data_IF_926897396580
#
_entry.id   IF_926897396580
#
_cell.length_a   1.000
_cell.length_b   1.000
_cell.length_c   1.000
_cell.angle_alpha   90.00
_cell.angle_beta   90.00
_cell.angle_gamma   90.00
#
_symmetry.space_group_name_H-M   'P 1'
#
loop_
_entity.id
_entity.type
_entity.pdbx_description
1 polymer ?
#
# COMPACT_ATOMS: atom_id res chain seq x y z
N UNK A 1 -9.27 43.86 -5.73
CA UNK A 1 -8.57 44.24 -4.53
C UNK A 1 -8.82 43.53 -3.71
N UNK A 2 -10.05 42.88 -3.27
CA UNK A 2 -9.76 41.59 -2.34
C UNK A 2 -9.86 40.34 -2.33
N UNK A 3 -10.17 40.24 -3.91
CA UNK A 3 -9.88 39.02 -4.66
C UNK A 3 -8.47 38.93 -5.00
N UNK A 4 -7.45 40.07 -4.99
CA UNK A 4 -6.12 39.95 -5.86
C UNK A 4 -5.55 39.70 -4.13
N UNK A 5 -5.39 39.94 -3.06
CA UNK A 5 -5.12 39.61 -1.71
C UNK A 5 -5.15 38.45 -1.11
N UNK A 6 -6.48 37.48 -1.41
CA UNK A 6 -6.88 36.43 -1.54
C UNK A 6 -6.27 35.04 -2.37
N UNK A 7 -5.97 35.59 -3.53
CA UNK A 7 -4.89 34.92 -4.75
C UNK A 7 -3.78 34.99 -4.28
N UNK A 8 -3.27 36.16 -3.85
CA UNK A 8 -1.86 35.83 -3.12
C UNK A 8 -1.41 34.57 -1.87
N UNK A 9 -2.85 35.17 -1.22
CA UNK A 9 -2.05 34.50 -0.07
C UNK A 9 -2.06 32.49 -0.20
N UNK A 10 -3.43 32.41 -1.65
CA UNK A 10 -3.58 31.12 -2.24
C UNK A 10 -2.64 30.69 -2.23
N UNK A 11 -1.81 31.29 -3.27
CA UNK A 11 -0.46 30.76 -4.08
C UNK A 11 0.53 30.64 -2.70
N UNK A 12 0.75 31.71 -1.80
CA UNK A 12 1.60 31.46 -0.75
C UNK A 12 1.57 30.54 0.11
N UNK A 13 0.12 29.73 0.69
CA UNK A 13 0.16 28.70 1.30
C UNK A 13 0.26 27.71 0.41
N UNK A 14 -0.06 27.30 -0.52
CA UNK A 14 -0.09 26.76 -1.80
C UNK A 14 1.44 25.80 -1.46
N UNK A 15 2.40 26.96 -1.90
CA UNK A 15 3.69 27.01 -2.34
C UNK A 15 4.18 26.40 -1.12
N UNK A 16 4.08 27.28 0.04
CA UNK A 16 4.28 26.40 1.53
C UNK A 16 3.84 25.14 1.80
N UNK A 17 3.05 24.72 1.51
CA UNK A 17 2.30 23.22 1.71
C UNK A 17 2.79 22.21 0.83
N UNK A 18 3.60 22.53 -0.28
CA UNK A 18 4.23 21.64 -1.53
C UNK A 18 5.94 21.46 -1.15
N UNK A 19 6.16 22.31 -0.34
CA UNK A 19 7.47 22.55 -0.17
C UNK A 19 8.28 21.97 1.19
N UNK A 20 7.05 21.71 2.16
CA UNK A 20 7.38 21.74 3.68
C UNK A 20 7.16 20.10 4.23
N UNK A 21 7.41 19.85 4.98
CA UNK A 21 7.16 18.27 5.77
C UNK A 21 5.77 18.28 6.10
N UNK A 22 4.49 17.91 5.71
CA UNK A 22 3.51 17.26 6.33
C UNK A 22 2.84 16.71 7.62
N UNK A 23 4.37 16.54 8.22
CA UNK A 23 4.52 15.84 9.66
C UNK A 23 4.14 17.03 10.48
N UNK A 24 5.01 17.95 10.85
CA UNK A 24 5.87 19.20 11.19
C UNK A 24 5.13 20.15 11.11
N UNK A 25 4.36 20.43 10.12
CA UNK A 25 3.83 22.04 9.43
C UNK A 25 1.76 21.63 10.15
N UNK A 26 2.18 22.36 11.05
CA UNK A 26 0.27 23.23 11.43
C UNK A 26 -0.12 24.44 10.02
N UNK A 27 -1.57 24.74 10.54
CA UNK A 27 -2.02 25.73 10.19
C UNK A 27 -1.36 27.23 10.78
N UNK A 28 -1.23 26.96 11.79
CA UNK A 28 -0.76 28.29 12.90
C UNK A 28 0.73 28.39 11.87
N UNK A 29 1.62 27.43 11.71
CA UNK A 29 2.58 27.87 10.93
C UNK A 29 2.96 28.04 10.15
N UNK A 30 2.19 27.69 9.21
CA UNK A 30 1.73 28.30 7.63
C UNK A 30 1.16 29.09 7.95
N UNK A 31 0.40 29.97 8.50
CA UNK A 31 0.15 31.28 8.58
C UNK A 31 0.98 32.09 8.77
N UNK A 32 1.76 32.01 9.70
CA UNK A 32 2.72 32.89 10.00
C UNK A 32 4.13 32.94 9.56
N UNK A 33 4.28 31.70 8.51
CA UNK A 33 5.40 31.86 7.46
C UNK A 33 4.28 32.44 6.23
N UNK A 34 3.60 32.49 5.88
CA UNK A 34 2.89 33.27 4.67
C UNK A 34 2.76 34.36 5.18
N UNK A 35 2.45 35.11 6.46
CA UNK A 35 2.06 36.49 6.66
C UNK A 35 3.98 37.34 6.77
N UNK A 36 4.59 36.52 7.08
CA UNK A 36 5.85 36.66 7.09
C UNK A 36 6.44 37.47 5.56
N UNK A 37 6.08 36.18 4.26
CA UNK A 37 6.41 36.06 3.09
C UNK A 37 5.93 37.64 2.42
N UNK A 38 4.58 37.58 2.69
CA UNK A 38 3.54 38.38 2.25
C UNK A 38 3.82 39.91 2.85
N UNK A 39 4.62 40.15 4.10
CA UNK A 39 4.34 41.59 4.56
C UNK A 39 2.67 41.88 4.99
N UNK A 40 2.24 40.89 5.04
CA UNK A 40 0.18 41.15 5.58
C UNK A 40 0.45 40.56 6.99
N UNK A 41 -0.84 41.13 7.85
CA UNK A 41 -1.12 40.70 9.14
C UNK A 41 -2.39 39.52 8.86
N UNK A 42 -2.31 38.12 8.99
CA UNK A 42 -3.14 37.13 8.22
C UNK A 42 -3.86 37.07 9.68
N UNK A 43 -3.44 37.56 10.96
CA UNK A 43 -4.16 37.34 12.09
C UNK A 43 -5.75 37.40 12.15
N UNK A 44 -6.42 38.35 11.29
CA UNK A 44 -7.78 38.16 11.02
C UNK A 44 -8.74 37.27 10.60
N UNK A 45 -9.68 37.21 11.63
CA UNK A 45 -10.91 36.13 10.83
C UNK A 45 -11.22 35.42 9.88
N UNK A 46 -10.83 36.84 8.90
CA UNK A 46 -11.31 36.35 7.35
C UNK A 46 -9.99 35.31 7.13
N UNK A 47 -9.04 35.60 7.15
CA UNK A 47 -7.94 34.99 6.76
C UNK A 47 -7.53 33.84 7.33
N UNK A 48 -7.58 33.41 8.53
CA UNK A 48 -7.69 32.46 9.29
C UNK A 48 -8.48 31.44 8.80
N UNK A 49 -9.66 31.58 8.26
CA UNK A 49 -10.55 30.51 7.75
C UNK A 49 -10.61 30.32 6.12
N UNK A 50 -9.75 31.27 5.18
CA UNK A 50 -9.61 31.21 4.47
C UNK A 50 -8.40 30.04 4.31
N UNK A 51 -7.59 30.42 5.02
CA UNK A 51 -6.24 29.42 5.14
C UNK A 51 -6.22 27.99 5.38
N UNK A 52 -7.47 28.27 6.19
CA UNK A 52 -7.70 26.28 6.72
C UNK A 52 -8.50 25.50 5.97
N UNK A 53 -9.39 26.87 5.04
CA UNK A 53 -10.38 25.78 3.76
C UNK A 53 -8.73 25.43 2.95
N UNK A 54 -8.19 26.17 2.09
CA UNK A 54 -7.07 25.47 1.75
C UNK A 54 -5.61 24.98 1.69
N UNK A 55 -5.68 24.57 3.32
CA UNK A 55 -5.34 23.27 3.68
C UNK A 55 -5.74 22.05 3.71
N UNK A 56 -7.05 22.46 4.55
CA UNK A 56 -8.07 21.14 4.19
C UNK A 56 -8.33 20.43 2.39
N UNK A 57 -8.45 21.73 1.57
CA UNK A 57 -8.17 20.79 0.20
C UNK A 57 -7.08 20.37 0.10
N UNK A 58 -5.84 20.75 0.28
CA UNK A 58 -4.88 20.38 0.08
C UNK A 58 -4.45 19.06 0.50
N UNK A 59 -4.75 18.93 1.87
CA UNK A 59 -4.38 17.24 2.56
C UNK A 59 -5.63 16.22 1.63
N UNK A 60 -6.87 16.99 1.21
CA UNK A 60 -7.99 16.04 0.37
C UNK A 60 -7.47 15.59 -0.95
N UNK A 61 -6.75 16.46 -1.24
CA UNK A 61 -6.47 16.24 -2.87
C UNK A 61 -5.11 15.25 -2.51
N UNK A 62 -4.20 15.46 -1.52
CA UNK A 62 -2.71 14.33 -1.31
C UNK A 62 -3.21 13.08 -0.93
N UNK A 63 -4.54 12.71 -0.55
CA UNK A 63 -4.88 11.55 -0.09
C UNK A 63 -5.59 11.10 -0.93
N UNK A 64 -6.40 11.87 -2.03
CA UNK A 64 -7.16 11.35 -3.72
C UNK A 64 -5.62 10.59 -4.56
N UNK A 65 -4.81 11.41 -3.91
CA UNK A 65 -3.45 11.11 -5.11
C UNK A 65 -2.96 9.94 -4.62
N UNK A 66 -2.58 10.38 -3.54
CA UNK A 66 -2.05 8.60 -3.09
C UNK A 66 -2.93 7.32 -2.72
N UNK A 67 -4.52 7.44 -3.14
CA UNK A 67 -5.19 6.23 -3.33
C UNK A 67 -5.16 5.93 -4.75
N UNK A 68 -4.65 6.68 -5.78
CA UNK A 68 -5.17 6.54 -7.00
C UNK A 68 -3.71 6.36 -7.68
N UNK A 69 -2.21 6.60 -6.96
CA UNK A 69 -1.06 6.36 -7.40
C UNK A 69 -1.02 4.62 -7.03
N UNK A 70 -1.14 4.17 -5.53
CA UNK A 70 -1.50 3.03 -4.90
C UNK A 70 -2.88 2.00 -5.50
N UNK A 71 -3.46 2.32 -6.38
CA UNK A 71 -4.44 1.23 -7.12
C UNK A 71 -4.23 1.65 -8.66
N UNK A 72 -3.45 2.11 -8.91
CA UNK A 72 -2.48 2.54 -9.91
C UNK A 72 -1.47 1.45 -9.54
N UNK A 73 -0.39 1.26 -8.80
CA UNK A 73 0.07 0.47 -8.47
C UNK A 73 -0.18 -1.04 -8.68
N UNK A 74 -1.13 -1.58 -7.71
CA UNK A 74 -2.38 -2.58 -7.62
C UNK A 74 -2.35 -3.20 -9.07
N UNK A 75 -3.07 -2.22 -10.32
CA UNK A 75 -2.89 -2.92 -11.91
C UNK A 75 -1.79 -3.24 -12.24
N UNK A 76 -1.13 -1.95 -12.08
CA UNK A 76 0.07 -2.46 -12.83
C UNK A 76 1.22 -3.80 -12.05
N UNK A 77 0.82 -3.65 -10.95
CA UNK A 77 1.00 -5.36 -10.39
C UNK A 77 0.58 -6.76 -10.92
N UNK A 78 -0.92 -6.52 -10.85
CA UNK A 78 -1.72 -7.41 -11.30
C UNK A 78 -1.25 -7.86 -12.74
N UNK A 79 -1.05 -6.60 -13.62
CA UNK A 79 -0.68 -6.67 -15.19
C UNK A 79 0.88 -7.45 -15.71
N UNK A 80 1.59 -7.18 -14.75
CA UNK A 80 3.12 -7.78 -14.71
C UNK A 80 3.04 -8.99 -14.29
N UNK A 81 2.32 -9.49 -13.38
CA UNK A 81 2.27 -10.89 -12.78
C UNK A 81 1.25 -11.54 -13.77
N UNK A 82 0.49 -11.24 -14.69
CA UNK A 82 -0.56 -12.45 -15.53
C UNK A 82 0.75 -12.42 -16.64
N UNK A 83 1.31 -10.82 -16.97
CA UNK A 83 2.63 -11.55 -17.99
C UNK A 83 3.42 -12.29 -17.86
N UNK A 84 3.98 -12.51 -16.29
CA UNK A 84 5.20 -12.99 -15.82
C UNK A 84 4.74 -14.86 -16.29
N UNK A 85 3.51 -15.01 -15.52
CA UNK A 85 2.90 -16.58 -15.51
C UNK A 85 3.12 -16.83 -17.03
N UNK A 86 2.97 -16.12 -17.99
CA UNK A 86 2.96 -16.21 -19.35
C UNK A 86 4.44 -16.43 -19.79
N UNK A 87 5.31 -15.94 -19.68
CA UNK A 87 6.81 -15.68 -19.76
C UNK A 87 7.56 -17.22 -19.47
N UNK A 88 7.27 -18.12 -18.52
CA UNK A 88 7.72 -19.00 -17.51
C UNK A 88 9.18 -18.50 -16.91
N UNK A 89 9.20 -17.19 -16.56
CA UNK A 89 10.18 -16.72 -16.00
C UNK A 89 10.04 -17.19 -14.43
N UNK A 90 11.19 -17.71 -13.50
CA UNK A 90 11.07 -18.02 -12.06
C UNK A 90 10.61 -16.55 -11.53
N UNK A 91 10.31 -16.61 -10.96
CA UNK A 91 9.79 -15.77 -9.65
C UNK A 91 10.09 -15.40 -8.61
N UNK A 92 10.84 -15.01 -8.43
CA UNK A 92 11.68 -14.88 -6.67
C UNK A 92 10.81 -13.62 -5.65
N UNK A 93 10.89 -13.95 -4.48
CA UNK A 93 10.29 -12.92 -3.08
C UNK A 93 11.39 -12.46 -3.06
N UNK A 94 11.79 -10.99 -2.58
CA UNK A 94 12.65 -10.13 -1.85
C UNK A 94 14.01 -10.95 -0.85
N UNK A 95 13.44 -11.82 -0.26
CA UNK A 95 14.46 -13.03 0.39
C UNK A 95 14.83 -13.89 -0.57
N UNK A 96 14.67 -13.99 -1.96
CA UNK A 96 15.09 -14.91 -2.70
C UNK A 96 14.76 -16.25 -2.76
N UNK A 97 13.36 -16.19 -2.15
CA UNK A 97 12.75 -17.55 -2.11
C UNK A 97 12.03 -18.01 -3.45
N UNK A 98 11.76 -18.79 -4.10
CA UNK A 98 11.71 -19.13 -5.41
C UNK A 98 10.08 -18.98 -4.84
N UNK A 99 8.79 -17.97 -5.88
CA UNK A 99 7.37 -18.07 -5.67
C UNK A 99 7.19 -19.11 -6.89
N UNK A 100 6.47 -20.07 -6.00
CA UNK A 100 5.81 -21.34 -7.48
C UNK A 100 4.64 -20.86 -7.38
N UNK A 101 3.30 -20.08 -6.60
CA UNK A 101 2.57 -20.20 -7.11
C UNK A 101 1.55 -19.10 -6.16
N UNK A 102 0.79 -18.27 -6.20
CA UNK A 102 0.14 -16.92 -5.96
C UNK A 102 -1.36 -17.41 -5.88
N UNK A 103 -1.45 -17.26 -4.62
CA UNK A 103 -2.88 -18.35 -4.26
C UNK A 103 -3.88 -16.84 -3.94
N UNK A 104 -3.55 -16.03 -3.85
CA UNK A 104 -4.50 -14.63 -3.81
C UNK A 104 -3.27 -13.10 -3.94
N UNK A 105 -3.24 -12.15 -4.22
CA UNK A 105 -2.80 -10.89 -3.85
C UNK A 105 -1.61 -10.65 -2.70
N UNK A 106 -2.29 -11.57 -1.74
CA UNK A 106 -1.83 -11.63 -0.60
C UNK A 106 -1.30 -13.02 -0.15
N UNK A 107 -1.00 -13.59 -0.76
CA UNK A 107 -0.58 -14.93 -0.26
C UNK A 107 -0.48 -16.31 -1.28
N UNK A 108 1.21 -16.45 -0.92
CA UNK A 108 2.06 -17.29 -1.96
C UNK A 108 2.63 -18.33 -1.41
N UNK A 109 2.93 -19.44 -2.43
CA UNK A 109 3.59 -20.40 -2.00
C UNK A 109 4.85 -20.37 -2.57
N UNK A 110 5.70 -20.36 -1.78
CA UNK A 110 7.52 -20.19 -1.96
C UNK A 110 8.13 -21.68 -1.21
N UNK A 111 8.85 -21.80 -2.21
CA UNK A 111 10.20 -22.86 -2.01
C UNK A 111 11.81 -21.81 -1.02
N UNK A 112 11.72 -22.20 0.54
CA UNK A 112 12.76 -21.93 1.05
C UNK A 112 13.57 -22.93 1.77
N UNK A 113 14.89 -22.13 2.00
CA UNK A 113 15.58 -23.22 2.35
C UNK A 113 15.90 -22.68 4.33
N UNK A 114 15.59 -22.80 4.89
CA UNK A 114 15.86 -22.82 6.41
C UNK A 114 16.85 -24.10 7.08
N UNK A 115 17.57 -23.63 7.36
CA UNK A 115 18.79 -24.46 8.23
C UNK A 115 19.05 -25.41 6.99
N UNK A 116 19.18 -25.44 5.92
CA UNK A 116 19.54 -26.54 5.12
C UNK A 116 18.69 -26.99 4.99
N UNK A 117 17.17 -27.40 5.03
CA UNK A 117 15.86 -27.86 4.96
C UNK A 117 15.10 -26.85 4.05
N UNK A 118 15.12 -27.80 2.98
CA UNK A 118 13.83 -27.21 1.74
C UNK A 118 12.29 -27.47 2.57
N UNK A 119 11.48 -26.35 2.58
CA UNK A 119 10.30 -26.14 3.11
C UNK A 119 9.51 -25.53 2.30
N UNK A 120 8.25 -26.20 2.32
CA UNK A 120 6.96 -25.71 1.04
C UNK A 120 6.24 -24.98 1.64
N UNK A 121 6.63 -22.76 1.94
CA UNK A 121 6.30 -22.40 2.88
C UNK A 121 4.79 -21.68 2.17
N UNK A 122 3.24 -21.67 2.70
CA UNK A 122 2.29 -21.06 2.55
C UNK A 122 2.27 -19.95 3.29
N UNK A 123 2.07 -19.00 2.85
CA UNK A 123 1.93 -17.75 3.94
C UNK A 123 1.32 -16.45 3.28
N UNK A 124 0.47 -15.65 4.01
CA UNK A 124 -0.34 -14.52 3.92
C UNK A 124 1.10 -13.64 4.25
N UNK A 125 1.08 -12.60 3.43
CA UNK A 125 2.13 -11.41 3.10
C UNK A 125 1.45 -10.16 3.19
N UNK A 126 2.47 -8.59 4.34
CA UNK A 126 1.43 -7.85 4.17
C UNK A 126 2.58 -6.66 3.64
N UNK A 127 1.64 -5.54 2.70
CA UNK A 127 2.35 -4.40 2.42
C UNK A 127 2.89 -3.72 3.41
N UNK A 128 4.40 -3.35 3.66
CA UNK A 128 5.02 -2.02 4.67
C UNK A 128 6.34 -1.43 3.72
N UNK A 129 6.08 -0.17 3.59
CA UNK A 129 6.90 1.01 3.31
C UNK A 129 7.63 0.08 1.87
N UNK A 130 6.49 -0.36 1.12
CA UNK A 130 6.38 -0.38 -0.34
C UNK A 130 7.25 -2.39 -0.41
N UNK A 131 7.57 -3.24 0.63
CA UNK A 131 7.87 -3.90 1.10
C UNK A 131 7.18 -4.96 0.94
N UNK A 132 7.01 -6.37 0.53
CA UNK A 132 5.98 -7.37 1.03
C UNK A 132 6.67 -8.73 2.45
N UNK A 133 6.75 -8.08 3.42
CA UNK A 133 6.85 -9.06 4.93
C UNK A 133 5.62 -10.04 5.27
N UNK A 134 6.38 -11.59 5.33
CA UNK A 134 5.68 -12.55 5.81
C UNK A 134 4.87 -12.03 7.20
N UNK A 135 3.65 -12.55 7.32
CA UNK A 135 2.60 -12.52 8.28
C UNK A 135 3.23 -14.27 9.33
N UNK A 136 2.58 -13.60 10.39
CA UNK A 136 2.65 -14.62 11.18
C UNK A 136 1.34 -16.09 10.86
N UNK A 137 0.50 -15.51 10.28
CA UNK A 137 -0.26 -16.16 8.98
C UNK A 137 0.27 -16.73 8.17
N UNK A 138 0.71 -18.59 8.44
CA UNK A 138 1.11 -18.96 7.57
C UNK A 138 1.61 -20.68 7.85
N UNK A 139 1.68 -21.50 7.09
CA UNK A 139 2.85 -22.62 7.30
C UNK A 139 3.72 -22.82 6.51
N UNK A 140 4.43 -23.57 7.37
CA UNK A 140 6.29 -23.86 6.19
C UNK A 140 5.89 -25.80 7.00
N UNK A 141 6.14 -26.36 5.48
CA UNK A 141 5.51 -27.87 5.21
C UNK A 141 7.24 -28.13 5.09
N UNK A 142 7.97 -29.34 6.06
CA UNK A 142 8.70 -30.36 5.86
C UNK A 142 8.37 -30.88 4.39
N UNK A 143 9.30 -31.05 3.33
CA UNK A 143 9.50 -32.55 1.97
C UNK A 143 8.39 -33.62 2.44
N UNK A 144 8.47 -33.96 3.54
CA UNK A 144 7.75 -35.15 4.15
C UNK A 144 6.14 -34.93 4.60
N UNK A 145 5.95 -33.93 4.97
CA UNK A 145 4.66 -33.05 5.57
C UNK A 145 4.22 -33.03 4.10
N UNK A 146 4.64 -32.40 3.02
CA UNK A 146 4.25 -31.56 1.46
C UNK A 146 3.46 -33.33 0.93
N UNK A 147 4.23 -34.43 1.18
CA UNK A 147 4.06 -35.78 0.46
C UNK A 147 3.00 -36.34 1.28
N UNK A 148 2.90 -35.88 2.02
CA UNK A 148 1.58 -36.63 3.29
C UNK A 148 0.44 -35.72 2.64
N UNK A 149 1.06 -34.52 2.08
CA UNK A 149 -0.52 -33.71 1.98
C UNK A 149 -0.94 -33.78 0.47
N UNK A 150 0.02 -33.68 -0.53
CA UNK A 150 -0.04 -34.08 -1.83
C UNK A 150 -0.87 -35.48 -1.45
N UNK A 151 -0.52 -36.74 -1.24
CA UNK A 151 -1.21 -38.14 -1.15
C UNK A 151 -2.44 -37.93 -0.53
N UNK A 152 -3.10 -37.04 0.02
CA UNK A 152 -4.20 -36.81 0.69
C UNK A 152 -5.48 -35.69 -0.26
N UNK A 153 -4.66 -35.25 -1.01
CA UNK A 153 -5.25 -34.10 -2.22
C UNK A 153 -6.94 -34.27 -2.65
N UNK A 154 -6.80 -36.22 -3.08
CA UNK A 154 -7.78 -36.26 -3.86
C UNK A 154 -9.14 -36.44 -2.58
N UNK A 155 -9.07 -37.08 -1.41
CA UNK A 155 -9.95 -36.92 0.08
C UNK A 155 -9.91 -35.43 -0.10
N UNK A 156 -9.58 -34.81 0.28
CA UNK A 156 -9.67 -33.05 0.74
C UNK A 156 -10.66 -32.58 -0.66
N UNK A 157 -10.40 -32.74 -1.81
CA UNK A 157 -11.27 -32.47 -2.95
C UNK A 157 -12.47 -33.04 -2.48
N UNK A 158 -12.49 -34.28 -2.54
CA UNK A 158 -14.00 -34.61 -2.58
C UNK A 158 -14.68 -34.17 -0.84
N UNK A 159 -13.80 -34.14 0.06
CA UNK A 159 -14.26 -33.41 1.40
C UNK A 159 -15.01 -31.89 1.00
N UNK A 160 -14.15 -30.89 0.05
CA UNK A 160 -14.80 -29.98 -0.25
C UNK A 160 -16.03 -29.59 -1.10
N UNK A 161 -15.98 -30.71 -1.99
CA UNK A 161 -16.92 -30.66 -2.41
C UNK A 161 -18.57 -31.41 -1.73
N UNK A 162 -18.20 -31.69 -0.87
CA UNK A 162 -19.54 -32.44 0.13
C UNK A 162 -20.21 -31.21 0.71
N UNK A 163 -18.97 -30.24 1.49
CA UNK A 163 -18.81 -29.04 2.34
C UNK A 163 -19.82 -28.20 1.24
N UNK A 164 -19.74 -27.94 0.19
CA UNK A 164 -20.14 -26.59 -0.69
C UNK A 164 -21.50 -27.29 -1.08
N UNK A 165 -21.98 -28.38 -1.51
CA UNK A 165 -23.18 -29.12 -1.55
C UNK A 165 -23.93 -28.55 -0.37
N UNK A 166 -23.53 -28.71 0.72
CA UNK A 166 -24.22 -28.52 1.92
C UNK A 166 -24.71 -27.78 2.15
N UNK A 167 -24.35 -26.21 1.95
CA UNK A 167 -24.45 -24.99 1.97
C UNK A 167 -25.52 -23.99 0.66
N UNK A 168 -25.21 -24.72 -0.48
CA UNK A 168 -26.41 -24.45 -1.76
C UNK A 168 -28.00 -25.30 -0.85
#
# INVERSE_FOLDING_TARGET
MESEIQNRIEKTVTEILQSANMDEMTEYKVRKIAAEKLKLDLSLPKYKLFIRQIVDSFLQNQQAKQSEEVEQEEEEEEDDERTKRASGEEEYDDEGNLIVCRLSDKRKVTIQDFRGKTLVSIREYYKKDGKELPSSKGISLTAEQWDAFKKNVPAIEKAIGKMESRLM
#
